data_IF_558384294140
#
_entry.id   IF_558384294140
#
_cell.length_a   1.000
_cell.length_b   1.000
_cell.length_c   1.000
_cell.angle_alpha   90.00
_cell.angle_beta   90.00
_cell.angle_gamma   90.00
#
_symmetry.space_group_name_H-M   'P 1'
#
loop_
_entity.id
_entity.type
_entity.pdbx_description
1 polymer ?
#
# COMPACT_ATOMS: atom_id res chain seq x y z
N UNK A 1 48.27 6.23 -14.79
CA UNK A 1 47.04 6.60 -15.55
C UNK A 1 45.62 6.72 -14.48
N UNK A 2 45.20 7.93 -14.97
CA UNK A 2 43.61 8.55 -13.86
C UNK A 2 43.21 9.34 -14.99
N UNK A 3 41.97 8.45 -15.64
CA UNK A 3 41.35 8.99 -16.66
C UNK A 3 40.16 9.64 -15.89
N UNK A 4 39.90 11.08 -16.33
CA UNK A 4 39.10 12.14 -15.77
C UNK A 4 38.54 12.55 -16.74
N UNK A 5 37.50 12.40 -17.66
CA UNK A 5 37.13 13.11 -19.08
C UNK A 5 35.44 12.92 -18.93
N UNK A 6 34.78 13.77 -18.03
CA UNK A 6 33.84 15.41 -19.08
C UNK A 6 32.86 15.29 -19.63
N UNK A 7 31.75 15.70 -18.49
CA UNK A 7 30.75 16.26 -18.44
C UNK A 7 30.39 16.53 -20.11
N UNK A 8 29.17 15.98 -20.72
CA UNK A 8 28.78 16.59 -21.79
C UNK A 8 27.69 17.95 -21.68
N UNK A 9 28.14 18.43 -22.41
CA UNK A 9 27.41 20.10 -22.81
C UNK A 9 26.37 19.78 -23.50
N UNK A 10 24.92 20.16 -22.99
CA UNK A 10 24.15 20.13 -24.22
C UNK A 10 23.43 21.50 -24.87
N UNK A 11 24.10 22.24 -25.85
CA UNK A 11 24.28 23.01 -27.05
C UNK A 11 22.14 23.46 -26.88
N UNK A 12 21.67 24.51 -26.52
CA UNK A 12 20.57 24.82 -26.52
C UNK A 12 20.76 25.65 -27.51
N UNK A 13 19.76 25.35 -28.95
CA UNK A 13 19.35 26.00 -30.23
C UNK A 13 18.35 27.47 -29.85
N UNK A 14 18.52 28.36 -30.25
CA UNK A 14 17.31 29.46 -30.41
C UNK A 14 17.07 30.13 -31.63
N UNK A 15 15.51 29.46 -31.30
CA UNK A 15 14.65 29.80 -32.68
C UNK A 15 14.52 31.27 -32.59
N UNK A 16 15.08 32.14 -33.86
CA UNK A 16 14.71 32.72 -34.32
C UNK A 16 13.18 33.44 -34.73
N UNK A 17 12.67 33.86 -34.34
CA UNK A 17 11.39 34.22 -34.71
C UNK A 17 11.37 35.69 -35.71
N UNK A 18 10.96 35.88 -37.31
CA UNK A 18 11.34 37.27 -37.94
C UNK A 18 9.73 38.11 -37.66
N UNK A 19 9.74 39.27 -37.58
CA UNK A 19 8.98 40.49 -37.02
C UNK A 19 8.00 40.45 -38.96
N UNK A 20 7.03 40.11 -38.75
CA UNK A 20 5.78 40.54 -39.74
C UNK A 20 5.53 41.76 -39.44
N UNK A 21 5.60 42.88 -40.43
CA UNK A 21 5.07 44.41 -40.16
C UNK A 21 3.13 44.31 -40.44
N UNK A 22 3.05 45.78 -39.71
CA UNK A 22 2.26 46.80 -39.12
C UNK A 22 1.01 46.58 -39.91
N UNK A 23 -0.20 46.63 -39.49
CA UNK A 23 -1.43 46.85 -39.28
C UNK A 23 -1.59 47.83 -38.66
N UNK A 24 -2.18 48.77 -38.56
CA UNK A 24 -2.60 49.88 -37.30
C UNK A 24 -3.91 49.37 -36.66
N UNK A 25 -4.10 49.25 -35.81
CA UNK A 25 -5.47 48.92 -34.72
C UNK A 25 -5.25 49.70 -33.53
N UNK A 26 -6.45 50.67 -33.86
CA UNK A 26 -6.28 51.84 -32.62
C UNK A 26 -6.34 51.57 -31.29
N UNK A 27 -5.73 51.96 -30.37
CA UNK A 27 -5.92 51.69 -29.10
C UNK A 27 -7.39 51.82 -28.36
N UNK A 28 -7.88 50.35 -28.20
CA UNK A 28 -8.74 49.92 -27.38
C UNK A 28 -8.34 49.71 -26.00
N UNK A 29 -9.37 51.06 -25.16
CA UNK A 29 -8.69 50.91 -24.05
C UNK A 29 -9.12 49.71 -23.07
N UNK A 30 -8.09 48.90 -22.75
CA UNK A 30 -8.32 47.58 -22.28
C UNK A 30 -7.76 48.02 -20.49
N UNK A 31 -9.64 47.72 -20.26
CA UNK A 31 -9.72 47.67 -18.88
C UNK A 31 -8.54 47.11 -18.05
N UNK A 32 -7.22 46.99 -17.31
CA UNK A 32 -7.00 46.22 -16.58
C UNK A 32 -7.31 45.64 -15.61
N UNK A 33 -8.02 43.96 -16.10
CA UNK A 33 -8.62 42.96 -14.74
C UNK A 33 -7.87 42.98 -14.23
N UNK A 34 -7.51 44.00 -12.90
CA UNK A 34 -6.69 43.52 -11.54
C UNK A 34 -7.06 42.44 -11.42
N UNK A 35 -5.77 40.93 -11.85
CA UNK A 35 -6.09 39.66 -11.11
C UNK A 35 -5.34 39.81 -9.83
N UNK A 36 -6.78 39.68 -8.73
CA UNK A 36 -6.11 39.16 -7.18
C UNK A 36 -5.21 38.52 -7.48
N UNK A 37 -3.93 38.87 -7.06
CA UNK A 37 -2.60 37.77 -6.46
C UNK A 37 -3.34 36.95 -5.87
N UNK A 38 -3.36 35.58 -6.19
CA UNK A 38 -4.37 34.38 -5.64
C UNK A 38 -2.96 34.15 -4.14
N UNK A 39 -3.81 34.42 -2.87
CA UNK A 39 -3.41 34.62 -2.14
C UNK A 39 -2.43 33.24 -1.54
N UNK A 40 -1.43 33.22 -1.87
CA UNK A 40 -0.18 32.01 -1.56
C UNK A 40 -0.28 31.51 0.09
N UNK A 41 -1.07 30.41 0.23
CA UNK A 41 -1.59 29.47 0.88
C UNK A 41 -0.29 28.36 1.23
N UNK A 42 0.30 29.12 2.30
CA UNK A 42 1.20 28.47 3.66
C UNK A 42 0.81 26.78 3.30
N UNK A 43 1.26 26.27 2.40
CA UNK A 43 0.62 24.85 2.43
C UNK A 43 1.38 24.27 3.89
N UNK A 44 1.02 24.20 4.98
CA UNK A 44 1.57 23.50 6.04
C UNK A 44 2.16 22.17 5.73
N UNK A 45 3.59 22.35 5.72
CA UNK A 45 4.10 21.16 5.74
C UNK A 45 3.46 19.82 6.20
N UNK A 46 3.31 18.74 5.57
CA UNK A 46 2.47 17.55 6.07
C UNK A 46 3.65 16.79 7.14
N UNK A 47 2.79 16.44 8.18
CA UNK A 47 4.12 15.54 9.14
C UNK A 47 4.04 14.18 8.48
N UNK A 48 5.26 14.51 8.42
CA UNK A 48 6.11 13.09 7.94
C UNK A 48 6.60 12.19 9.36
N UNK A 49 5.49 10.75 9.52
CA UNK A 49 5.34 9.64 10.00
C UNK A 49 6.74 8.55 9.66
N UNK A 50 7.45 8.55 10.45
CA UNK A 50 8.61 7.48 10.05
C UNK A 50 7.95 6.02 11.14
N UNK A 51 8.26 5.14 9.93
CA UNK A 51 7.77 3.23 10.30
C UNK A 51 9.30 2.88 10.68
N UNK A 52 8.84 2.14 12.17
CA UNK A 52 9.76 1.12 12.47
C UNK A 52 10.11 -0.25 12.16
N UNK A 53 10.75 -1.05 12.03
CA UNK A 53 11.48 -2.25 11.61
C UNK A 53 10.45 -2.98 12.63
N UNK A 54 10.36 -2.40 13.70
CA UNK A 54 9.36 -3.42 14.94
C UNK A 54 8.00 -3.35 15.16
N UNK A 55 7.85 -2.60 14.05
CA UNK A 55 6.57 -2.22 13.89
C UNK A 55 4.85 -3.58 14.02
N UNK A 56 5.03 -4.65 13.50
CA UNK A 56 4.67 -5.42 13.35
C UNK A 56 5.37 -6.53 14.30
N UNK A 57 6.46 -6.65 14.79
CA UNK A 57 7.64 -7.56 15.64
C UNK A 57 6.65 -7.72 16.81
N UNK A 58 5.98 -7.16 17.16
CA UNK A 58 5.14 -7.25 18.62
C UNK A 58 4.06 -8.46 18.35
N UNK A 59 3.69 -9.38 18.90
CA UNK A 59 2.69 -9.92 18.89
C UNK A 59 1.78 -9.62 19.36
N UNK A 60 1.62 -8.34 19.74
CA UNK A 60 0.66 -7.31 20.94
C UNK A 60 0.05 -6.64 19.77
N UNK A 61 0.44 -6.47 18.00
CA UNK A 61 0.08 -5.44 17.19
C UNK A 61 -0.23 -5.54 16.19
N UNK A 62 -1.24 -5.84 15.20
CA UNK A 62 -1.59 -6.20 13.60
C UNK A 62 -1.86 -4.65 12.93
N UNK A 63 -2.02 -4.90 11.68
CA UNK A 63 -2.63 -3.95 10.64
C UNK A 63 -4.01 -4.74 10.17
N UNK A 64 -4.84 -3.96 10.70
CA UNK A 64 -6.25 -4.20 9.69
C UNK A 64 -6.55 -3.19 8.67
N UNK A 65 -7.05 -3.63 7.50
CA UNK A 65 -6.97 -3.17 5.94
C UNK A 65 -7.70 -3.46 5.54
N UNK A 66 -8.89 -2.60 5.33
CA UNK A 66 -10.47 -2.41 4.84
C UNK A 66 -11.29 -3.45 5.77
N UNK A 67 -10.97 -3.33 6.84
CA UNK A 67 -11.93 -3.80 7.63
C UNK A 67 -11.76 -5.91 7.46
N UNK A 68 -11.39 -6.26 6.63
CA UNK A 68 -11.43 -7.74 6.52
C UNK A 68 -10.17 -8.02 5.88
N UNK A 69 -8.67 -7.54 5.86
CA UNK A 69 -7.41 -8.24 5.38
C UNK A 69 -6.88 -7.60 6.64
N UNK A 70 -6.02 -8.65 7.81
CA UNK A 70 -5.46 -8.33 8.59
C UNK A 70 -4.29 -9.05 8.51
N UNK A 71 -2.93 -8.61 8.63
CA UNK A 71 -1.69 -8.29 8.38
C UNK A 71 -1.20 -8.61 10.12
N UNK A 72 -0.27 -9.53 10.41
CA UNK A 72 0.08 -9.69 11.65
C UNK A 72 1.70 -10.69 11.37
N UNK A 73 2.25 -9.94 12.52
CA UNK A 73 4.09 -10.96 12.33
C UNK A 73 3.79 -11.80 13.32
N UNK A 74 3.68 -13.12 13.24
CA UNK A 74 3.89 -13.44 14.66
C UNK A 74 5.27 -14.11 15.04
N UNK A 75 6.02 -13.96 13.86
CA UNK A 75 7.77 -14.13 14.85
C UNK A 75 8.31 -13.76 13.68
N UNK A 76 9.60 -13.06 14.17
CA UNK A 76 10.39 -12.36 13.38
C UNK A 76 10.59 -12.86 11.92
N UNK A 77 10.53 -13.95 11.91
CA UNK A 77 10.70 -14.40 10.03
C UNK A 77 9.55 -14.83 9.77
N UNK A 78 7.91 -14.48 10.11
CA UNK A 78 6.83 -15.02 9.86
C UNK A 78 6.07 -13.56 9.91
N UNK A 79 5.69 -13.75 8.45
CA UNK A 79 4.05 -12.50 8.23
C UNK A 79 2.92 -13.56 8.10
N UNK A 80 1.70 -13.48 8.41
CA UNK A 80 0.64 -14.01 8.67
C UNK A 80 -0.18 -13.15 7.49
N UNK A 81 -0.89 -13.05 6.55
CA UNK A 81 -2.13 -12.06 6.33
C UNK A 81 -3.29 -13.13 6.22
N UNK A 82 -4.21 -12.67 6.56
CA UNK A 82 -5.14 -13.29 6.96
C UNK A 82 -6.50 -12.33 6.23
N UNK A 83 -7.34 -13.10 4.87
CA UNK A 83 -8.63 -12.98 4.91
C UNK A 83 -9.94 -12.59 5.57
N UNK A 84 -10.09 -12.26 6.52
CA UNK A 84 -11.81 -12.22 7.09
C UNK A 84 -12.79 -11.79 6.01
N UNK A 85 -12.74 -11.74 5.01
CA UNK A 85 -14.32 -11.55 4.05
C UNK A 85 -14.52 -12.97 3.55
N UNK A 86 -13.80 -13.82 3.68
CA UNK A 86 -13.51 -15.39 3.64
C UNK A 86 -13.66 -16.42 5.05
N UNK A 87 -14.80 -16.73 5.41
CA UNK A 87 -14.94 -17.50 6.04
C UNK A 87 -14.03 -18.92 5.82
N UNK A 88 -13.02 -18.57 7.51
CA UNK A 88 -12.06 -19.48 8.03
C UNK A 88 -10.88 -19.95 7.31
N UNK A 89 -10.73 -20.40 5.88
CA UNK A 89 -9.75 -20.69 5.18
C UNK A 89 -8.50 -20.21 4.40
N UNK A 90 -8.38 -18.62 4.43
CA UNK A 90 -7.85 -17.87 3.51
C UNK A 90 -6.61 -17.41 4.47
N UNK A 91 -5.72 -17.53 4.83
CA UNK A 91 -4.36 -17.06 5.37
C UNK A 91 -3.28 -17.32 5.14
N UNK A 92 -2.61 -16.84 4.86
CA UNK A 92 -1.11 -17.25 3.47
C UNK A 92 0.12 -16.79 5.03
N UNK A 93 0.71 -17.87 4.84
CA UNK A 93 2.02 -17.13 5.92
C UNK A 93 2.89 -17.08 4.86
N UNK A 94 4.18 -16.27 5.66
CA UNK A 94 5.17 -15.89 4.47
C UNK A 94 6.28 -15.98 5.04
N UNK A 95 7.42 -16.51 5.12
CA UNK A 95 8.93 -16.64 5.32
C UNK A 95 9.05 -14.73 5.21
N UNK A 96 9.33 -14.02 5.48
CA UNK A 96 10.35 -12.63 5.76
C UNK A 96 11.63 -13.39 5.41
N UNK A 97 12.22 -12.82 4.43
CA UNK A 97 13.74 -12.99 4.00
C UNK A 97 14.66 -11.97 3.81
N UNK A 98 13.88 -10.44 3.77
CA UNK A 98 14.47 -9.10 3.96
C UNK A 98 13.29 -8.10 4.46
N UNK A 99 13.91 -7.53 5.65
CA UNK A 99 13.25 -6.11 5.78
C UNK A 99 14.11 -4.79 5.75
N UNK A 100 13.46 -3.85 5.14
CA UNK A 100 14.57 -2.77 4.42
C UNK A 100 13.18 -1.42 4.95
N UNK A 101 13.59 -0.29 5.54
CA UNK A 101 13.13 1.04 6.59
C UNK A 101 14.15 2.16 5.69
N UNK A 102 12.99 2.72 5.05
CA UNK A 102 13.37 4.40 4.59
C UNK A 102 12.35 5.47 4.86
N UNK A 103 12.34 5.96 5.73
CA UNK A 103 11.65 7.06 6.02
C UNK A 103 10.02 6.92 6.75
N UNK A 104 9.10 7.20 5.65
CA UNK A 104 7.61 6.57 6.15
C UNK A 104 7.54 5.08 5.47
N UNK A 105 8.22 4.56 4.88
CA UNK A 105 8.05 3.36 3.88
C UNK A 105 8.73 2.29 4.89
N UNK A 106 8.18 1.17 4.98
CA UNK A 106 9.19 -0.50 4.65
C UNK A 106 8.68 -1.58 3.80
N UNK A 107 9.57 -1.88 3.30
CA UNK A 107 9.71 -2.71 2.17
C UNK A 107 10.45 -4.54 2.54
N UNK A 108 9.40 -5.10 2.85
CA UNK A 108 9.05 -6.77 3.07
C UNK A 108 9.95 -7.47 1.69
N UNK A 109 10.89 -8.33 1.60
CA UNK A 109 10.70 -9.54 1.11
C UNK A 109 10.17 -10.88 1.28
N UNK A 110 9.50 -11.41 0.97
CA UNK A 110 8.50 -12.22 1.56
C UNK A 110 8.51 -13.53 0.61
N UNK A 111 8.88 -15.03 0.84
CA UNK A 111 8.51 -15.79 0.21
C UNK A 111 7.15 -16.83 1.03
N UNK A 112 6.07 -16.82 -0.19
CA UNK A 112 4.75 -18.13 0.67
C UNK A 112 5.07 -19.04 0.93
N UNK A 113 4.54 -19.56 2.27
CA UNK A 113 4.34 -20.95 2.83
C UNK A 113 3.11 -22.11 2.44
N UNK A 114 3.41 -22.34 1.70
CA UNK A 114 1.91 -23.09 0.89
C UNK A 114 2.12 -24.73 1.39
N UNK A 115 0.99 -25.01 1.64
CA UNK A 115 0.47 -26.51 1.39
C UNK A 115 0.25 -26.79 0.42
N UNK A 116 -0.20 -28.29 -0.12
CA UNK A 116 -0.07 -28.85 -0.98
C UNK A 116 -1.49 -28.27 -1.73
N UNK A 117 -2.20 -28.06 -1.52
CA UNK A 117 -3.99 -27.25 -1.68
C UNK A 117 -3.36 -26.46 -2.34
N UNK A 118 -2.58 -25.33 -1.59
CA UNK A 118 -2.38 -23.73 -2.14
C UNK A 118 -1.25 -23.95 -3.57
N UNK A 119 -0.55 -24.61 -3.08
CA UNK A 119 0.34 -24.92 -4.45
C UNK A 119 -0.48 -25.82 -5.72
N UNK A 120 -1.18 -26.32 -5.91
CA UNK A 120 -2.41 -26.91 -6.67
C UNK A 120 -2.87 -25.79 -7.52
N UNK A 121 -3.88 -25.29 -6.48
CA UNK A 121 -4.79 -23.92 -7.25
C UNK A 121 -4.12 -22.72 -7.50
N UNK A 122 -2.19 -22.44 -7.08
CA UNK A 122 -2.06 -21.11 -8.04
C UNK A 122 -2.05 -20.13 -6.99
N UNK A 123 -2.26 -20.32 -5.90
CA UNK A 123 -2.66 -19.37 -4.57
C UNK A 123 -1.86 -18.14 -4.29
N UNK A 124 -0.62 -18.55 -4.18
CA UNK A 124 0.75 -17.60 -5.06
C UNK A 124 1.94 -18.44 -5.11
N UNK A 125 3.01 -17.72 -5.90
CA UNK A 125 3.72 -18.59 -6.37
C UNK A 125 5.42 -17.54 -6.43
N UNK A 126 6.82 -17.98 -5.99
CA UNK A 126 7.99 -17.44 -5.99
C UNK A 126 7.89 -16.68 -4.95
N UNK A 127 9.43 -15.13 -4.49
CA UNK A 127 9.60 -14.96 -3.93
C UNK A 127 8.28 -13.22 -4.15
N UNK A 128 7.75 -12.33 -3.31
CA UNK A 128 7.34 -11.04 -3.36
C UNK A 128 8.09 -10.09 -2.64
N UNK A 129 7.50 -9.03 -3.15
CA UNK A 129 7.79 -8.26 -2.17
C UNK A 129 6.50 -7.06 -1.89
N UNK A 130 6.25 -6.18 -0.90
CA UNK A 130 5.42 -5.84 0.01
C UNK A 130 5.72 -4.52 0.32
N UNK A 131 5.70 -3.17 0.09
CA UNK A 131 5.85 -1.86 0.96
C UNK A 131 4.83 -1.55 1.53
N UNK A 132 4.73 -1.46 3.16
CA UNK A 132 3.56 -0.77 3.96
C UNK A 132 4.21 0.30 3.74
N UNK A 133 3.56 1.60 3.99
CA UNK A 133 3.76 3.18 4.15
C UNK A 133 2.83 3.61 5.29
N UNK A 134 3.38 4.17 6.08
CA UNK A 134 2.85 5.12 6.99
C UNK A 134 2.41 5.97 6.65
N UNK A 135 1.06 6.47 7.02
CA UNK A 135 0.20 7.78 6.28
C UNK A 135 0.21 8.70 7.48
N UNK A 136 0.02 8.37 8.78
CA UNK A 136 -0.06 9.08 9.66
C UNK A 136 0.11 8.15 11.37
N UNK A 137 -0.44 8.83 12.02
CA UNK A 137 0.18 7.86 13.94
C UNK A 137 0.19 6.88 13.72
N UNK A 138 -1.31 6.18 13.44
CA UNK A 138 -1.66 4.48 12.88
C UNK A 138 -1.74 3.90 11.90
N UNK A 139 -2.19 4.76 11.06
CA UNK A 139 -2.59 4.96 9.81
C UNK A 139 -1.45 4.76 8.80
N UNK A 140 -1.81 3.30 7.89
CA UNK A 140 -0.77 2.76 6.65
C UNK A 140 -1.69 2.26 5.64
N UNK A 141 -0.95 2.01 4.81
CA UNK A 141 -1.29 1.84 3.52
C UNK A 141 -0.09 0.42 2.43
N UNK A 142 -0.81 -1.10 2.20
CA UNK A 142 -0.29 -1.88 2.04
C UNK A 142 -0.63 -2.17 0.63
N UNK A 143 0.21 -2.23 -0.63
CA UNK A 143 -0.40 -2.59 -1.55
C UNK A 143 -0.14 -4.12 -1.74
N UNK A 144 -1.16 -5.10 -2.00
CA UNK A 144 -1.27 -6.54 -2.19
C UNK A 144 -2.49 -6.96 -3.34
N UNK A 145 -2.73 -7.89 -3.89
CA UNK A 145 -3.91 -8.48 -4.25
C UNK A 145 -4.59 -9.07 -3.67
N UNK A 146 -5.38 -9.23 -4.11
CA UNK A 146 -7.28 -9.43 -3.10
C UNK A 146 -8.29 -9.91 -4.30
N UNK A 147 -8.87 -10.75 -4.60
CA UNK A 147 -10.13 -11.16 -5.24
C UNK A 147 -10.49 -12.47 -4.87
N UNK A 148 -10.96 -13.03 -5.58
CA UNK A 148 -11.88 -14.98 -5.82
C UNK A 148 -10.72 -15.94 -5.28
N UNK A 149 -9.15 -15.50 -5.67
CA UNK A 149 -8.09 -16.23 -4.79
C UNK A 149 -7.61 -16.23 -3.77
N UNK A 150 -8.23 -15.36 -2.96
CA UNK A 150 -7.73 -14.91 -1.54
C UNK A 150 -6.58 -13.75 -1.55
N UNK A 151 -6.32 -13.06 -0.24
CA UNK A 151 -5.76 -12.00 -0.13
C UNK A 151 -3.69 -12.65 0.09
N UNK A 152 -2.95 -11.72 -1.07
CA UNK A 152 -1.74 -12.27 -1.35
C UNK A 152 -0.59 -11.32 -1.77
N UNK A 153 0.68 -11.09 -1.50
CA UNK A 153 1.62 -10.35 -1.86
C UNK A 153 1.81 -10.73 -3.04
N UNK A 154 2.09 -11.82 -3.58
CA UNK A 154 2.69 -12.49 -5.07
C UNK A 154 2.11 -13.56 -5.94
N UNK A 155 2.08 -13.26 -6.76
CA UNK A 155 1.25 -13.94 -7.63
C UNK A 155 0.20 -13.34 -8.12
N UNK A 156 -0.20 -12.64 -9.31
CA UNK A 156 -1.06 -12.00 -10.20
C UNK A 156 -2.39 -12.75 -10.93
N UNK A 157 -2.14 -14.02 -10.83
CA UNK A 157 -2.67 -15.36 -11.29
C UNK A 157 -3.55 -16.62 -10.37
N UNK A 158 -4.50 -16.86 -10.38
CA UNK A 158 -4.40 -17.57 -8.96
C UNK A 158 -6.12 -18.39 -9.93
N UNK A 159 -6.25 -19.58 -10.38
CA UNK A 159 -6.98 -20.58 -10.35
C UNK A 159 -8.02 -21.00 -9.56
N UNK A 160 -9.68 -20.50 -10.03
CA UNK A 160 -10.40 -20.97 -8.77
C UNK A 160 -11.74 -21.26 -9.96
N UNK A 161 -12.34 -22.66 -9.44
CA UNK A 161 -13.75 -23.28 -10.31
C UNK A 161 -13.11 -23.77 -11.32
N UNK A 162 -11.78 -24.29 -11.77
CA UNK A 162 -10.86 -25.01 -12.90
C UNK A 162 -10.57 -23.32 -13.87
N UNK A 163 -10.52 -22.26 -13.98
CA UNK A 163 -10.43 -20.93 -14.66
C UNK A 163 -9.31 -19.89 -13.97
N UNK A 164 -8.81 -19.89 -14.72
CA UNK A 164 -7.34 -18.86 -14.01
C UNK A 164 -7.73 -16.98 -14.46
N UNK A 165 -7.74 -17.15 -12.75
CA UNK A 165 -7.76 -15.80 -12.83
C UNK A 165 -6.56 -14.70 -12.68
N UNK A 166 -6.83 -13.01 -13.39
CA UNK A 166 -5.75 -12.48 -13.10
C UNK A 166 -6.48 -11.42 -12.06
N UNK A 167 -5.63 -11.06 -10.99
CA UNK A 167 -6.04 -9.99 -9.63
C UNK A 167 -5.19 -8.94 -10.19
N UNK A 168 -5.88 -7.68 -9.49
CA UNK A 168 -5.53 -6.31 -10.24
C UNK A 168 -4.64 -6.44 -8.35
N UNK A 169 -3.59 -5.75 -8.64
CA UNK A 169 -3.02 -5.24 -7.02
C UNK A 169 -3.38 -3.46 -6.67
N UNK A 170 -4.08 -3.94 -5.51
CA UNK A 170 -4.93 -2.92 -5.04
C UNK A 170 -4.07 -1.86 -3.88
N UNK A 171 -4.20 -1.06 -3.50
CA UNK A 171 -3.68 -0.45 -2.82
C UNK A 171 -4.62 -0.07 -1.49
N UNK A 172 -4.60 -0.74 -0.11
CA UNK A 172 -5.48 -1.00 0.76
C UNK A 172 -5.17 0.33 2.25
N UNK A 173 -6.09 0.72 2.84
CA UNK A 173 -5.70 1.62 3.95
C UNK A 173 -6.02 0.90 5.37
N UNK A 174 -5.24 1.19 5.76
CA UNK A 174 -5.32 0.33 7.25
C UNK A 174 -4.80 1.09 8.45
N UNK A 175 -5.28 0.47 9.81
CA UNK A 175 -4.46 1.01 10.78
C UNK A 175 -4.22 -0.29 11.68
N UNK A 176 -3.13 0.39 12.41
CA UNK A 176 -2.44 0.01 13.72
C UNK A 176 -3.28 -0.55 14.78
N UNK A 177 -3.38 -1.71 15.29
CA UNK A 177 -4.65 -1.72 16.37
C UNK A 177 -3.60 -2.51 17.05
N UNK A 178 -4.14 -2.84 18.52
CA UNK A 178 -3.65 -3.69 19.48
C UNK A 178 -4.50 -5.07 19.27
N UNK A 179 -3.68 -6.21 19.74
CA UNK A 179 -5.04 -7.82 19.71
C UNK A 179 -5.46 -7.86 20.52
N UNK A 180 -5.32 -7.10 21.85
CA UNK A 180 -5.95 -6.91 22.67
C UNK A 180 -7.38 -5.90 22.43
N UNK A 181 -7.42 -4.56 21.97
CA UNK A 181 -8.89 -3.89 21.30
C UNK A 181 -9.38 -4.93 20.27
N UNK A 182 -9.21 -5.22 19.40
CA UNK A 182 -9.68 -6.01 18.43
C UNK A 182 -10.19 -7.53 19.30
N UNK A 183 -9.99 -7.67 19.56
CA UNK A 183 -10.55 -9.39 20.87
C UNK A 183 -11.49 -8.57 21.66
N UNK A 184 -11.76 -7.22 22.43
CA UNK A 184 -12.63 -7.02 23.30
C UNK A 184 -13.77 -6.13 22.18
N UNK A 185 -13.73 -6.09 20.81
CA UNK A 185 -14.39 -5.35 20.23
C UNK A 185 -15.77 -6.85 19.30
N UNK A 186 -14.36 -7.71 19.26
CA UNK A 186 -15.14 -8.75 18.81
C UNK A 186 -16.34 -9.56 19.33
N UNK A 187 -15.89 -9.48 21.23
CA UNK A 187 -16.77 -10.00 21.87
C UNK A 187 -18.03 -8.81 22.32
N UNK A 188 -17.49 -7.90 22.31
CA UNK A 188 -18.94 -6.63 22.35
C UNK A 188 -19.83 -6.73 21.28
N UNK A 189 -19.66 -7.47 20.11
CA UNK A 189 -20.34 -7.76 18.72
C UNK A 189 -21.41 -8.98 19.26
N UNK A 190 -20.42 -10.19 19.47
CA UNK A 190 -20.60 -11.45 19.41
C UNK A 190 -21.94 -11.24 20.73
N UNK A 191 -22.26 -9.97 22.02
CA UNK A 191 -23.49 -9.94 23.08
C UNK A 191 -24.58 -9.07 22.18
N UNK A 192 -24.53 -8.93 20.88
CA UNK A 192 -25.72 -7.59 20.70
C UNK A 192 -26.59 -7.71 19.74
N UNK A 193 -25.92 -9.02 18.63
CA UNK A 193 -27.17 -9.97 17.73
C UNK A 193 -26.42 -11.33 17.32
N UNK A 194 -27.52 -11.88 17.51
CA UNK A 194 -27.28 -13.72 16.82
C UNK A 194 -27.30 -13.54 15.20
N UNK A 195 -27.79 -12.96 14.66
CA UNK A 195 -27.24 -12.64 13.23
C UNK A 195 -25.67 -12.00 12.78
N UNK A 196 -24.79 -11.63 13.61
CA UNK A 196 -23.41 -11.46 13.54
C UNK A 196 -22.47 -12.37 12.58
N UNK A 197 -22.68 -12.35 11.54
CA UNK A 197 -21.63 -12.59 10.66
C UNK A 197 -20.03 -11.87 10.88
N UNK A 198 -19.89 -10.79 11.42
CA UNK A 198 -18.75 -9.87 11.77
C UNK A 198 -18.03 -10.79 13.16
N UNK A 199 -16.36 -11.29 12.63
CA UNK A 199 -15.82 -11.79 13.48
C UNK A 199 -16.12 -12.93 14.38
N UNK A 200 -16.53 -13.55 14.11
CA UNK A 200 -16.21 -14.90 15.17
C UNK A 200 -14.72 -15.89 14.25
N UNK A 201 -13.57 -15.29 14.99
CA UNK A 201 -12.34 -15.75 14.22
C UNK A 201 -11.10 -15.53 14.81
N UNK A 202 -11.49 -15.33 16.48
CA UNK A 202 -10.29 -15.30 17.42
C UNK A 202 -10.55 -15.84 18.47
N UNK A 203 -10.31 -17.55 18.60
CA UNK A 203 -10.22 -18.61 19.36
C UNK A 203 -8.96 -18.98 18.66
N UNK A 204 -7.70 -18.26 19.55
CA UNK A 204 -6.62 -18.89 18.86
C UNK A 204 -6.27 -19.75 19.96
N UNK A 205 -6.20 -20.95 19.53
CA UNK A 205 -5.57 -22.17 20.65
C UNK A 205 -4.58 -22.98 19.69
#
# INVERSE_FOLDING_TARGET
>A
MNLVTKLGVVTLAAITVAPLATSTISPVNAQAKTVKKAKKVSKKKAKTYKISKKVLRSKKNIMVFNKSVIVEQNKANNLRIIDSASADSNAIDYKVTGQKVKGKTMTMKLTPKLSKREKKYGLAKGAGMVKITRTGKNSYKMPIYSGNGGTRVNGNKVQFQNQWWKEKRTTYKGKLTSLKTLKTANNKTATSNSNAIAMKFYSFY
#
